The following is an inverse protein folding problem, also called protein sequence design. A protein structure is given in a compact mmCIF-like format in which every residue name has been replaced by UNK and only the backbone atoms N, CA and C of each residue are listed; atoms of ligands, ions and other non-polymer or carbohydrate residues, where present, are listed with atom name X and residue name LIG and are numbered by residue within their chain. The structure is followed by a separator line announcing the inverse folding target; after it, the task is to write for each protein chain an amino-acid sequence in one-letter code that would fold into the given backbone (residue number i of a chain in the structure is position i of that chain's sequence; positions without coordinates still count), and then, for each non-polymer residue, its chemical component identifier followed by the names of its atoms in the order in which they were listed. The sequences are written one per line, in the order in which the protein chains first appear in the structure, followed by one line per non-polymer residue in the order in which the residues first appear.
data_IF_198123668089
#
_entry.id   IF_198123668089
#
_cell.length_a   1.000
_cell.length_b   1.000
_cell.length_c   1.000
_cell.angle_alpha   90.00
_cell.angle_beta   90.00
_cell.angle_gamma   90.00
#
_symmetry.space_group_name_H-M   'P 1'
#
loop_
_entity.id
_entity.type
_entity.pdbx_description
1 polymer ?
#
# COMPACT_ATOMS: atom_id res chain seq x y z
N UNK A 1 6.86 21.34 -4.42
CA UNK A 1 6.04 21.07 -5.70
C UNK A 1 4.55 20.04 -4.81
N UNK A 2 4.76 19.08 -3.93
CA UNK A 2 3.98 18.45 -3.65
C UNK A 2 3.16 18.87 -2.53
N UNK A 3 4.11 19.57 -1.98
CA UNK A 3 3.40 20.59 -0.60
C UNK A 3 2.70 21.06 -0.55
N UNK A 4 3.38 21.93 -1.92
CA UNK A 4 2.26 23.31 -2.50
C UNK A 4 1.24 22.53 -3.40
N UNK A 5 1.96 21.82 -4.05
CA UNK A 5 0.48 21.24 -5.11
C UNK A 5 -0.60 20.76 -4.20
N UNK A 6 -0.31 20.11 -3.76
CA UNK A 6 -1.73 19.21 -2.83
C UNK A 6 -2.84 20.14 -2.43
N UNK A 7 -2.01 21.71 -1.56
CA UNK A 7 -2.95 22.29 -1.09
C UNK A 7 -3.57 23.58 -2.08
N UNK A 8 -2.82 23.46 -2.84
CA UNK A 8 -3.44 24.92 -4.02
C UNK A 8 -4.48 24.61 -4.91
N UNK A 9 -4.22 22.91 -5.36
CA UNK A 9 -4.62 22.65 -6.53
C UNK A 9 -5.99 21.28 -5.67
N UNK A 10 -6.95 21.28 -6.03
CA UNK A 10 -8.32 20.49 -5.11
C UNK A 10 -7.79 18.92 -5.73
N UNK A 11 -6.89 18.83 -6.45
CA UNK A 11 -6.70 17.45 -7.55
C UNK A 11 -5.66 16.34 -7.27
N UNK A 12 -5.06 16.60 -5.72
CA UNK A 12 -4.69 15.73 -4.64
C UNK A 12 -3.49 15.11 -5.71
N UNK A 13 -2.41 14.42 -4.48
CA UNK A 13 -0.71 14.58 -5.00
C UNK A 13 -0.60 13.95 -6.53
N UNK A 14 -1.34 13.34 -7.26
CA UNK A 14 -1.52 12.86 -8.57
C UNK A 14 -1.09 14.36 -9.60
N UNK A 15 -1.64 14.98 -9.23
CA UNK A 15 -1.89 16.37 -10.32
C UNK A 15 -0.03 17.03 -9.95
N UNK A 16 0.24 17.36 -9.22
CA UNK A 16 1.33 17.61 -8.01
C UNK A 16 2.15 16.78 -8.97
N UNK A 17 2.35 15.52 -9.15
CA UNK A 17 3.14 14.57 -9.53
C UNK A 17 3.14 15.08 -10.68
N UNK A 18 2.14 14.73 -11.37
CA UNK A 18 2.45 15.07 -12.84
C UNK A 18 3.30 16.59 -13.57
N UNK A 19 2.37 17.25 -12.67
CA UNK A 19 3.36 19.21 -13.30
C UNK A 19 4.57 19.05 -12.33
N UNK A 20 5.11 18.13 -12.06
CA UNK A 20 6.43 17.76 -11.39
C UNK A 20 7.71 17.56 -12.36
N UNK A 21 6.82 16.31 -12.76
CA UNK A 21 6.99 15.62 -14.24
C UNK A 21 7.02 16.13 -15.57
N UNK A 22 6.22 17.05 -15.72
CA UNK A 22 6.74 17.72 -16.83
C UNK A 22 7.62 18.90 -16.93
N UNK A 23 7.77 19.84 -15.56
CA UNK A 23 8.81 20.86 -15.31
C UNK A 23 10.08 19.93 -15.78
N UNK A 24 9.95 18.39 -15.17
CA UNK A 24 11.75 18.19 -15.07
C UNK A 24 11.82 17.50 -16.59
N UNK A 25 11.20 17.00 -17.35
CA UNK A 25 10.78 17.13 -18.59
C UNK A 25 11.05 18.04 -19.50
N UNK A 26 10.68 19.08 -19.12
CA UNK A 26 10.59 20.80 -20.15
C UNK A 26 12.27 21.04 -19.60
N UNK A 27 12.70 21.01 -18.57
CA UNK A 27 14.40 21.70 -18.29
C UNK A 27 15.14 20.30 -18.84
N UNK A 28 14.67 19.34 -19.09
CA UNK A 28 15.91 18.12 -19.73
C UNK A 28 15.68 18.48 -20.84
N UNK A 29 14.77 18.79 -21.68
CA UNK A 29 14.62 18.55 -23.14
C UNK A 29 15.16 20.32 -23.53
N UNK A 30 15.48 21.67 -22.85
CA UNK A 30 15.89 22.90 -23.07
C UNK A 30 17.53 23.16 -22.64
N UNK A 31 17.65 22.50 -21.79
CA UNK A 31 19.22 22.55 -20.82
C UNK A 31 20.14 21.46 -21.48
N UNK A 32 19.27 20.35 -20.92
CA UNK A 32 20.57 19.05 -21.20
C UNK A 32 20.45 18.50 -22.92
N UNK A 33 19.38 18.83 -23.30
CA UNK A 33 19.28 18.65 -24.91
C UNK A 33 18.94 17.40 -24.84
N UNK A 34 18.12 16.30 -24.10
CA UNK A 34 17.89 15.04 -24.07
C UNK A 34 16.75 15.10 -25.12
N UNK A 35 17.11 13.65 -25.94
CA UNK A 35 15.98 13.95 -27.40
C UNK A 35 14.61 13.57 -26.11
N UNK A 36 13.14 13.56 -27.07
CA UNK A 36 12.21 13.35 -26.54
C UNK A 36 11.82 11.75 -26.17
N UNK A 37 12.50 10.81 -27.53
CA UNK A 37 12.64 9.52 -27.19
C UNK A 37 13.09 8.60 -26.70
N UNK A 38 13.79 9.41 -25.40
CA UNK A 38 14.93 8.62 -24.38
C UNK A 38 13.51 8.96 -23.30
N UNK A 39 12.88 9.51 -23.29
CA UNK A 39 11.43 9.77 -22.17
C UNK A 39 10.15 8.43 -22.82
N UNK A 40 10.65 8.89 -23.84
CA UNK A 40 9.33 8.12 -24.36
C UNK A 40 9.17 6.36 -24.28
N UNK A 41 10.70 6.11 -24.38
CA UNK A 41 11.21 4.67 -24.24
C UNK A 41 11.50 4.85 -22.54
N UNK A 42 11.60 4.97 -21.85
CA UNK A 42 11.69 5.51 -20.11
C UNK A 42 10.34 5.29 -19.80
N UNK A 43 9.35 5.56 -20.66
CA UNK A 43 7.78 5.61 -20.04
C UNK A 43 7.24 4.42 -20.01
N UNK A 44 7.86 3.42 -21.68
CA UNK A 44 7.26 2.31 -21.91
C UNK A 44 7.80 1.15 -21.37
N UNK A 45 9.10 1.76 -20.63
CA UNK A 45 9.85 0.45 -20.32
C UNK A 45 9.81 0.40 -18.25
N UNK A 46 8.70 1.67 -17.93
CA UNK A 46 8.63 1.81 -16.26
C UNK A 46 7.15 1.16 -16.51
N UNK A 47 6.28 1.43 -17.75
CA UNK A 47 4.87 0.77 -17.69
C UNK A 47 5.20 -0.76 -17.73
N UNK A 48 5.62 -1.38 -18.69
CA UNK A 48 5.86 -2.74 -18.52
C UNK A 48 6.23 -3.22 -17.17
N UNK A 49 7.44 -2.43 -16.27
CA UNK A 49 8.02 -2.97 -15.52
C UNK A 49 6.62 -3.24 -14.10
N UNK A 50 5.97 -2.35 -14.36
CA UNK A 50 5.01 -2.00 -12.83
C UNK A 50 3.91 -2.68 -13.83
N UNK A 51 3.59 -3.38 -14.93
CA UNK A 51 2.45 -4.03 -15.27
C UNK A 51 1.94 -4.83 -14.55
N UNK A 52 2.83 -5.97 -14.02
CA UNK A 52 2.79 -7.19 -13.02
C UNK A 52 1.97 -6.77 -11.92
N UNK A 53 2.73 -5.51 -11.53
CA UNK A 53 2.15 -5.15 -9.96
C UNK A 53 0.82 -4.29 -10.19
N UNK A 54 0.39 -3.74 -11.43
CA UNK A 54 -1.10 -3.29 -11.50
C UNK A 54 -2.18 -4.50 -11.54
N UNK A 55 -1.60 -5.71 -12.48
CA UNK A 55 -2.44 -6.65 -12.66
C UNK A 55 -2.46 -7.20 -10.80
N UNK A 56 -1.57 -7.59 -10.06
CA UNK A 56 -1.81 -8.63 -9.06
C UNK A 56 -2.73 -7.36 -7.88
N UNK A 57 -2.79 -6.03 -7.88
CA UNK A 57 -3.41 -5.05 -7.74
C UNK A 57 -4.99 -5.37 -8.00
N UNK A 58 -5.16 -5.52 -9.35
CA UNK A 58 -6.50 -5.77 -10.03
C UNK A 58 -6.79 -6.97 -9.14
N UNK A 59 -6.30 -8.13 -9.62
CA UNK A 59 -6.48 -9.26 -8.90
C UNK A 59 -6.89 -9.32 -7.16
N UNK A 60 -6.25 -8.29 -6.38
CA UNK A 60 -6.74 -8.76 -5.23
C UNK A 60 -7.73 -7.48 -5.20
N UNK A 61 -8.07 -6.62 -6.00
CA UNK A 61 -9.64 -6.48 -5.85
C UNK A 61 -10.55 -7.09 -5.56
N UNK A 62 -10.85 -8.06 -6.63
CA UNK A 62 -11.47 -8.54 -7.34
C UNK A 62 -11.50 -9.60 -6.60
N UNK A 63 -10.76 -10.16 -5.68
CA UNK A 63 -10.70 -11.66 -4.51
C UNK A 63 -11.49 -10.66 -3.67
N UNK A 64 -11.22 -9.45 -2.74
CA UNK A 64 -11.88 -8.43 -1.90
C UNK A 64 -13.15 -8.08 -2.01
N UNK A 65 -13.03 -8.04 -3.07
CA UNK A 65 -14.79 -7.87 -3.78
C UNK A 65 -15.77 -9.06 -3.43
N UNK A 66 -15.27 -10.22 -4.02
CA UNK A 66 -15.62 -11.19 -3.76
C UNK A 66 -15.72 -11.64 -2.40
N UNK A 67 -14.81 -11.32 -1.68
CA UNK A 67 -15.03 -11.84 -0.15
C UNK A 67 -16.44 -11.32 0.56
N UNK A 68 -16.33 -9.87 0.36
CA UNK A 68 -17.55 -8.86 0.53
C UNK A 68 -19.27 -9.63 0.27
N UNK A 69 -19.15 -10.25 -0.82
CA UNK A 69 -20.46 -10.72 -1.42
C UNK A 69 -20.43 -11.93 -1.09
N UNK A 70 -19.46 -13.12 -0.93
CA UNK A 70 -19.65 -14.34 -0.37
C UNK A 70 -19.91 -14.13 0.48
N UNK A 71 -19.93 -13.53 1.57
CA UNK A 71 -20.49 -13.10 3.48
C UNK A 71 -19.33 -13.67 4.03
N UNK A 72 -17.93 -13.53 3.78
CA UNK A 72 -16.96 -13.72 4.35
C UNK A 72 -16.17 -12.80 5.10
N UNK A 73 -16.51 -11.44 4.71
CA UNK A 73 -15.83 -10.90 5.64
C UNK A 73 -17.09 -10.30 6.32
N UNK A 74 -18.33 -10.01 6.35
CA UNK A 74 -19.46 -9.81 7.57
C UNK A 74 -19.10 -10.92 8.25
N UNK A 75 -19.25 -12.72 7.90
CA UNK A 75 -18.77 -13.35 9.14
C UNK A 75 -17.58 -12.85 10.20
N UNK A 76 -16.35 -12.61 9.33
CA UNK A 76 -15.21 -12.12 10.07
C UNK A 76 -15.55 -10.88 10.65
N UNK A 77 -16.39 -10.07 10.23
CA UNK A 77 -17.07 -9.47 11.48
C UNK A 77 -17.34 -9.79 12.46
N UNK A 78 -18.59 -10.60 12.24
CA UNK A 78 -19.34 -11.03 13.42
C UNK A 78 -18.55 -11.67 14.69
N UNK A 79 -17.78 -12.60 14.10
CA UNK A 79 -16.76 -13.50 14.82
C UNK A 79 -16.02 -12.33 15.30
N UNK A 80 -15.20 -11.49 14.83
CA UNK A 80 -13.98 -11.09 15.57
C UNK A 80 -14.72 -9.75 16.73
N UNK A 81 -16.18 -9.53 16.43
CA UNK A 81 -16.48 -8.86 17.61
C UNK A 81 -16.80 -9.53 18.90
N UNK A 82 -17.01 -10.67 18.81
CA UNK A 82 -17.00 -11.51 19.62
C UNK A 82 -15.51 -11.99 20.52
N UNK A 83 -14.80 -11.81 19.73
CA UNK A 83 -13.50 -12.05 20.00
C UNK A 83 -12.17 -10.93 20.89
N UNK A 84 -12.34 -9.55 19.66
CA UNK A 84 -11.71 -8.73 20.15
C UNK A 84 -12.35 -7.83 20.44
N UNK A 85 -12.16 -7.41 21.99
CA UNK A 85 -12.43 -6.71 22.85
C UNK A 85 -12.14 -5.33 22.75
N UNK A 86 -13.38 -4.41 22.64
CA UNK A 86 -13.53 -2.72 22.18
C UNK A 86 -12.14 -2.29 22.66
N UNK A 87 -11.59 -2.41 23.99
CA UNK A 87 -10.16 -1.37 24.64
C UNK A 87 -9.21 -1.89 24.44
N UNK A 88 -8.94 -3.14 23.56
CA UNK A 88 -7.58 -3.34 22.85
C UNK A 88 -7.61 -3.08 20.98
N UNK A 89 -8.85 -3.16 20.88
CA UNK A 89 -9.13 -3.32 19.57
C UNK A 89 -7.77 -2.85 18.65
N UNK A 90 -7.70 -1.25 18.33
CA UNK A 90 -6.60 -0.75 18.15
C UNK A 90 -5.02 -1.54 18.14
N UNK A 91 -4.72 -1.72 19.32
CA UNK A 91 -3.51 -2.42 19.38
C UNK A 91 -3.28 -3.78 18.71
N UNK A 92 -4.84 -4.75 18.99
CA UNK A 92 -4.94 -6.07 18.76
C UNK A 92 -5.02 -5.94 16.70
N UNK A 93 -5.31 -4.93 16.54
CA UNK A 93 -5.30 -4.65 14.84
C UNK A 93 -4.28 -4.51 14.60
N UNK A 94 -3.39 -3.63 15.03
CA UNK A 94 -1.85 -3.71 14.77
C UNK A 94 -1.08 -5.02 14.73
N UNK A 95 -1.13 -5.74 15.72
CA UNK A 95 -0.47 -6.98 15.98
C UNK A 95 -0.77 -7.98 14.73
N UNK A 96 -2.38 -8.23 14.65
CA UNK A 96 -2.75 -8.66 13.75
C UNK A 96 -2.14 -8.51 11.92
N UNK A 97 -2.02 -7.07 12.36
CA UNK A 97 -2.13 -6.89 10.47
C UNK A 97 -0.37 -7.21 10.24
N UNK A 98 0.45 -6.53 11.63
CA UNK A 98 1.73 -7.24 11.51
C UNK A 98 2.16 -8.57 11.19
N UNK A 99 1.45 -9.45 12.17
CA UNK A 99 1.94 -11.14 12.07
C UNK A 99 1.61 -11.50 10.54
N UNK A 100 0.72 -10.90 10.01
CA UNK A 100 -0.01 -11.28 8.54
C UNK A 100 0.86 -10.59 7.50
N UNK A 101 1.32 -9.18 7.91
CA UNK A 101 2.00 -9.07 7.02
C UNK A 101 3.78 -9.36 6.75
N UNK A 102 3.99 -10.26 7.86
CA UNK A 102 5.27 -10.78 8.32
C UNK A 102 5.31 -12.03 7.45
N UNK A 103 3.90 -12.63 7.56
CA UNK A 103 4.18 -14.38 7.32
C UNK A 103 3.68 -13.99 5.84
N UNK A 104 2.78 -12.81 4.89
CA UNK A 104 2.58 -12.60 3.25
C UNK A 104 4.09 -12.34 2.67
N UNK A 105 4.37 -11.16 3.29
CA UNK A 105 5.98 -10.21 2.58
C UNK A 105 5.22 -9.67 2.25
N UNK A 106 3.90 -8.63 2.38
CA UNK A 106 3.12 -7.87 1.56
C UNK A 106 2.33 -6.79 2.49
N UNK A 107 2.39 -5.56 2.50
CA UNK A 107 1.59 -4.71 3.25
C UNK A 107 0.65 -4.90 2.61
N UNK A 108 0.69 -4.12 0.83
CA UNK A 108 -0.45 -4.58 0.47
C UNK A 108 -1.67 -5.40 0.49
N UNK A 109 -0.84 -6.20 0.49
CA UNK A 109 -2.20 -7.81 0.59
C UNK A 109 -2.91 -7.96 1.90
N UNK A 110 -1.97 -7.89 2.69
CA UNK A 110 -2.98 -7.58 4.20
C UNK A 110 -3.73 -6.40 4.29
N UNK A 111 -3.22 -5.30 3.59
CA UNK A 111 -4.64 -4.28 4.03
C UNK A 111 -5.90 -4.48 3.25
N UNK A 112 -5.42 -5.14 1.99
CA UNK A 112 -6.50 -5.09 1.11
C UNK A 112 -7.53 -6.33 1.59
N UNK A 113 -6.93 -6.95 1.91
CA UNK A 113 -7.20 -8.38 2.55
C UNK A 113 -7.91 -8.36 3.70
N UNK A 114 -7.38 -8.71 4.80
CA UNK A 114 -7.49 -8.90 6.28
C UNK A 114 -8.09 -7.29 6.90
N UNK A 115 -7.23 -6.44 6.30
CA UNK A 115 -7.12 -4.89 6.63
C UNK A 115 -8.84 -4.38 6.52
N UNK A 116 -9.99 -4.88 5.31
CA UNK A 116 -10.70 -4.62 5.28
C UNK A 116 -11.98 -5.41 6.10
N UNK A 117 -11.83 -6.41 6.48
CA UNK A 117 -12.70 -6.83 7.62
C UNK A 117 -11.88 -6.19 9.31
N UNK A 118 -11.29 -5.71 9.52
CA UNK A 118 -10.66 -4.86 10.65
C UNK A 118 -11.18 -3.82 10.56
N UNK A 119 -11.64 -3.28 9.19
CA UNK A 119 -12.20 -1.94 9.40
C UNK A 119 -13.93 -1.85 9.78
N UNK A 120 -14.18 -3.10 9.02
CA UNK A 120 -15.44 -3.66 9.35
C UNK A 120 -15.71 -3.62 11.07
N UNK A 121 -14.93 -4.18 11.71
CA UNK A 121 -15.00 -4.81 13.19
C UNK A 121 -14.59 -3.48 13.79
N UNK A 122 -13.60 -2.40 13.32
CA UNK A 122 -13.93 -1.44 14.42
C UNK A 122 -14.63 -0.16 14.09
N UNK A 123 -15.27 -0.19 12.56
CA UNK A 123 -16.46 0.72 12.35
C UNK A 123 -17.48 0.16 13.20
N UNK A 124 -17.97 -1.04 13.22
CA UNK A 124 -18.73 -1.92 14.23
C UNK A 124 -18.65 -1.65 15.64
N UNK A 125 -17.25 -1.72 16.17
CA UNK A 125 -17.39 -1.01 17.32
C UNK A 125 -17.63 0.30 18.03
N UNK A 126 -17.30 1.20 16.87
CA UNK A 126 -17.60 2.31 16.89
C UNK A 126 -16.31 3.56 17.05
N UNK A 127 -15.00 2.95 16.47
CA UNK A 127 -13.84 3.53 16.31
C UNK A 127 -14.13 4.25 14.77
N UNK A 128 -13.48 5.60 15.16
CA UNK A 128 -13.50 6.47 13.11
C UNK A 128 -12.35 5.76 12.64
N UNK A 129 -12.71 5.48 11.46
CA UNK A 129 -11.85 4.81 10.55
C UNK A 129 -10.29 5.34 10.21
N UNK A 130 -10.05 6.63 10.92
CA UNK A 130 -8.71 7.09 10.76
C UNK A 130 -7.95 6.44 11.56
N UNK A 131 -8.91 6.12 12.90
CA UNK A 131 -7.26 5.17 13.92
C UNK A 131 -7.50 3.87 13.37
N UNK A 132 -8.05 3.54 12.70
CA UNK A 132 -8.65 1.54 11.98
C UNK A 132 -7.26 1.59 11.09
N UNK A 133 -7.45 2.67 10.05
CA UNK A 133 -6.40 2.35 9.34
C UNK A 133 -5.62 3.06 9.63
N UNK A 134 -4.97 3.74 10.63
CA UNK A 134 -3.87 3.89 11.14
C UNK A 134 -3.08 2.82 11.95
N UNK A 135 -4.15 2.03 12.58
CA UNK A 135 -3.40 0.61 13.12
C UNK A 135 -3.37 -0.34 11.92
N UNK A 136 -4.09 -0.33 10.94
CA UNK A 136 -3.64 -1.34 10.15
C UNK A 136 -2.53 -1.02 9.39
N UNK A 137 -2.47 0.05 8.78
CA UNK A 137 -1.30 0.74 8.10
C UNK A 137 -0.16 0.15 8.87
N UNK A 138 -0.17 0.36 10.11
CA UNK A 138 1.48 1.09 10.79
C UNK A 138 2.03 -0.48 10.91
N UNK A 139 0.88 -1.90 11.45
CA UNK A 139 1.25 -3.23 11.62
C UNK A 139 1.62 -3.46 9.95
N UNK A 140 0.98 -3.78 9.33
CA UNK A 140 1.05 -4.14 8.03
C UNK A 140 2.62 -3.54 7.44
N UNK A 141 2.71 -2.47 7.56
CA UNK A 141 4.22 -1.72 7.02
C UNK A 141 5.35 -2.35 8.08
N UNK A 142 5.13 -2.64 9.68
CA UNK A 142 5.93 -3.11 10.47
C UNK A 142 6.48 -4.47 10.28
N UNK A 143 5.37 -5.69 9.59
CA UNK A 143 5.76 -6.56 9.47
C UNK A 143 6.22 -6.73 8.05
N UNK A 144 5.69 -6.27 6.96
CA UNK A 144 6.42 -6.00 6.02
C UNK A 144 7.99 -5.58 5.54
N UNK A 145 8.17 -4.94 6.11
CA UNK A 145 9.58 -4.33 6.96
C UNK A 145 10.24 -5.45 7.16
N UNK A 146 9.80 -6.54 8.17
CA UNK A 146 10.56 -7.10 9.10
C UNK A 146 10.29 -9.07 8.54
N UNK A 147 9.68 -9.07 7.41
CA UNK A 147 9.43 -10.11 6.89
C UNK A 147 10.79 -10.49 5.84
N UNK A 148 11.15 -11.57 5.70
CA UNK A 148 12.10 -12.30 4.80
C UNK A 148 11.33 -12.41 3.27
N UNK A 149 10.28 -12.37 3.32
CA UNK A 149 9.56 -12.88 1.98
C UNK A 149 9.17 -11.00 1.42
N UNK A 150 9.67 -10.32 1.42
CA UNK A 150 9.33 -8.83 1.08
C UNK A 150 9.55 -8.71 0.46
N UNK A 151 9.44 -8.40 -0.99
CA UNK A 151 9.95 -7.94 -2.06
C UNK A 151 11.32 -6.67 -1.91
N UNK A 152 10.73 -5.77 -1.31
CA UNK A 152 11.29 -4.71 -0.51
C UNK A 152 12.55 -5.26 0.27
N UNK A 153 12.17 -6.15 1.37
CA UNK A 153 13.55 -6.12 2.13
C UNK A 153 14.56 -7.12 1.41
N UNK A 154 14.51 -7.58 0.57
CA UNK A 154 15.32 -8.72 -0.60
C UNK A 154 15.66 -7.56 -1.23
N UNK A 155 15.30 -6.72 -2.04
CA UNK A 155 15.65 -5.71 -2.79
C UNK A 155 16.76 -4.83 -2.40
N UNK A 156 16.66 -4.01 -0.95
CA UNK A 156 17.44 -3.46 -0.27
C UNK A 156 18.64 -4.35 0.39
N UNK A 157 18.40 -5.26 0.90
CA UNK A 157 19.64 -6.41 0.97
C UNK A 157 20.06 -6.54 -0.29
N UNK A 158 20.18 -6.99 -1.24
CA UNK A 158 20.62 -7.21 -2.76
C UNK A 158 21.51 -5.98 -3.14
N UNK A 159 21.04 -5.35 -3.07
CA UNK A 159 21.35 -4.02 -3.36
C UNK A 159 22.54 -3.46 -2.64
N UNK A 160 22.03 -3.26 -1.65
CA UNK A 160 23.47 -3.21 -0.62
C UNK A 160 24.50 -3.83 -0.29
N UNK A 161 23.94 -4.87 -0.73
CA UNK A 161 25.61 -6.24 -0.70
C UNK A 161 25.29 -6.83 0.47
N UNK A 162 24.31 -6.64 1.16
CA UNK A 162 24.21 -7.00 3.13
C UNK A 162 23.30 -8.60 2.79
N UNK A 163 24.04 -9.57 4.01
CA UNK A 163 23.11 -10.29 3.87
C UNK A 163 21.59 -10.07 4.30
N UNK A 164 20.37 -10.73 4.65
CA UNK A 164 19.24 -10.30 4.88
C UNK A 164 19.36 -10.98 6.29
N UNK A 165 19.82 -11.80 6.31
CA UNK A 165 19.97 -12.15 8.10
C UNK A 165 21.44 -12.21 8.51
N UNK A 166 21.83 -11.74 9.79
CA UNK A 166 23.17 -11.39 10.77
C UNK A 166 22.37 -12.10 12.17
#
# INVERSE_FOLDING_TARGET
IMVFGTGALDGGSQVALMFGAAVVVAISLIFYKIPWSVFEKSILDNITAVGTSILILLLIGAVSGSWMISGVVPTMIFYGMKVIYPEIFLFATCIISALIAVMTGSSWTTIATVGVALVGIGTAQGYEPGWIAGAIISGAYFGDKVSPLSDTTVLASSTAGTPLFT
#
